data_IF_387724452672
#
_entry.id   IF_387724452672
#
_cell.length_a   1.000
_cell.length_b   1.000
_cell.length_c   1.000
_cell.angle_alpha   90.00
_cell.angle_beta   90.00
_cell.angle_gamma   90.00
#
_symmetry.space_group_name_H-M   'P 1'
#
loop_
_entity.id
_entity.type
_entity.pdbx_description
1 polymer ?
#
# COMPACT_ATOMS: atom_id res chain seq x y z
N UNK A 1 -5.60 -5.24 8.47
CA UNK A 1 -4.86 -5.19 7.21
C UNK A 1 -4.40 -3.63 6.62
N UNK A 2 -3.52 -3.08 6.76
CA UNK A 2 -3.61 -1.90 6.44
C UNK A 2 -4.31 -1.63 5.19
N UNK A 3 -5.22 -0.06 4.99
CA UNK A 3 -6.44 0.14 4.08
C UNK A 3 -5.06 0.25 2.76
N UNK A 4 -5.57 -0.14 1.80
CA UNK A 4 -4.39 -0.73 0.28
C UNK A 4 -4.67 0.87 -0.38
N UNK A 5 -3.74 1.41 -0.93
CA UNK A 5 -3.84 2.44 -2.39
C UNK A 5 -4.77 2.23 -3.00
N UNK A 6 -5.59 2.75 -3.84
CA UNK A 6 -6.39 3.05 -4.97
C UNK A 6 -6.06 1.88 -5.58
N UNK A 7 -4.51 2.75 -6.54
CA UNK A 7 -4.00 2.64 -7.53
C UNK A 7 -3.36 0.64 -7.50
N UNK A 8 -3.48 -0.15 -6.44
CA UNK A 8 -3.30 -1.74 -6.25
C UNK A 8 -4.47 -2.33 -6.20
N UNK A 9 -5.73 -1.47 -6.09
CA UNK A 9 -7.05 -3.20 -6.28
C UNK A 9 -7.36 -3.74 -7.17
N UNK A 10 -6.64 -3.69 -8.05
CA UNK A 10 -6.42 -3.89 -9.29
C UNK A 10 -5.68 -5.84 -9.15
N UNK A 11 -4.77 -5.31 -8.19
CA UNK A 11 -3.22 -6.33 -7.99
C UNK A 11 -3.71 -7.08 -6.88
N UNK A 12 -4.40 -6.03 -5.88
CA UNK A 12 -4.42 -6.78 -4.84
C UNK A 12 -4.90 -7.91 -4.26
N UNK A 13 -4.34 -9.25 -3.55
CA UNK A 13 -4.41 -10.36 -3.20
C UNK A 13 -6.40 -10.27 -2.68
N UNK A 14 -7.32 -11.30 -3.18
CA UNK A 14 -8.21 -11.76 -2.78
C UNK A 14 -8.66 -11.68 -1.80
N UNK A 15 -7.72 -12.44 -0.66
CA UNK A 15 -8.05 -12.50 0.45
C UNK A 15 -8.09 -11.01 1.31
N UNK A 16 -6.92 -10.03 0.87
CA UNK A 16 -7.12 -9.20 1.23
C UNK A 16 -8.05 -7.91 1.26
N UNK A 17 -8.48 -8.05 0.03
CA UNK A 17 -9.85 -7.34 -0.39
C UNK A 17 -11.07 -7.28 0.46
N UNK A 18 -11.17 -8.48 0.74
CA UNK A 18 -11.96 -9.22 1.48
C UNK A 18 -11.51 -8.84 2.80
N UNK A 19 -10.58 -9.02 3.32
CA UNK A 19 -10.50 -8.57 4.51
C UNK A 19 -10.58 -7.03 5.09
N UNK A 20 -10.17 -6.38 4.16
CA UNK A 20 -10.37 -4.39 4.15
C UNK A 20 -11.63 -4.05 4.40
N UNK A 21 -12.72 -4.71 4.22
CA UNK A 21 -14.06 -4.59 4.66
C UNK A 21 -13.82 -3.93 6.32
N UNK A 22 -13.19 -4.62 6.74
CA UNK A 22 -13.11 -4.15 8.63
C UNK A 22 -12.29 -2.84 8.46
N UNK A 23 -11.71 -2.33 7.84
CA UNK A 23 -10.56 -1.20 8.06
C UNK A 23 -11.51 -0.38 7.61
N UNK A 24 -11.97 -0.02 6.56
CA UNK A 24 -13.00 1.42 5.99
C UNK A 24 -13.53 2.11 7.31
N UNK A 25 -13.88 1.83 8.06
CA UNK A 25 -14.13 2.44 9.64
C UNK A 25 -13.05 3.02 9.91
N UNK A 26 -12.19 1.91 10.14
CA UNK A 26 -10.49 2.93 10.34
C UNK A 26 -10.27 4.34 10.55
N UNK A 27 -10.95 5.11 9.32
CA UNK A 27 -10.69 6.46 9.42
C UNK A 27 -10.95 7.29 10.16
N UNK A 28 -12.26 7.05 11.12
CA UNK A 28 -12.94 7.72 11.92
C UNK A 28 -12.57 7.37 13.23
N UNK A 29 -12.46 6.18 13.09
CA UNK A 29 -11.79 4.94 14.39
C UNK A 29 -10.51 6.09 14.72
N UNK A 30 -9.33 5.86 14.11
CA UNK A 30 -8.22 6.88 14.11
C UNK A 30 -8.20 8.47 14.47
N UNK A 31 -9.30 8.84 14.03
CA UNK A 31 -9.16 10.21 14.12
C UNK A 31 -9.66 11.02 15.86
N UNK A 32 -10.88 9.63 16.36
CA UNK A 32 -11.45 9.96 17.26
C UNK A 32 -10.56 9.54 18.38
N UNK A 33 -10.21 8.13 17.89
CA UNK A 33 -9.65 7.07 19.49
C UNK A 33 -8.00 6.51 19.24
N UNK A 34 -7.53 6.98 17.94
CA UNK A 34 -6.37 6.36 18.04
C UNK A 34 -5.78 7.66 17.03
N UNK A 35 -5.60 9.19 17.33
CA UNK A 35 -4.74 9.84 16.45
C UNK A 35 -3.44 9.44 16.55
N UNK A 36 -2.38 8.68 17.35
CA UNK A 36 -1.18 8.72 17.36
C UNK A 36 -0.80 7.17 16.76
N UNK A 37 -1.53 7.02 15.46
CA UNK A 37 -1.80 5.57 14.98
C UNK A 37 -0.38 6.01 14.02
N UNK A 38 0.59 6.01 14.21
CA UNK A 38 1.86 6.17 13.31
C UNK A 38 2.30 5.03 12.27
N UNK A 39 1.37 4.15 12.17
CA UNK A 39 1.15 3.00 11.00
C UNK A 39 0.18 3.40 9.84
N UNK A 40 -1.14 4.26 10.16
CA UNK A 40 -1.98 4.73 9.60
C UNK A 40 -1.34 6.29 9.03
N UNK A 41 -0.71 6.70 9.87
CA UNK A 41 -0.79 8.62 9.51
C UNK A 41 -0.43 8.62 8.37
N UNK A 42 0.07 8.38 7.04
CA UNK A 42 0.18 8.71 6.09
C UNK A 42 -1.13 8.55 4.99
N UNK A 43 -2.27 7.57 5.76
CA UNK A 43 -3.30 7.65 4.74
C UNK A 43 -4.35 8.49 5.48
N UNK A 44 -4.19 8.80 6.72
CA UNK A 44 -4.94 9.65 7.48
C UNK A 44 -4.53 11.01 7.22
N UNK A 45 -3.26 11.35 6.58
CA UNK A 45 -2.88 12.85 6.37
C UNK A 45 -3.08 13.17 4.91
N UNK A 46 -3.78 12.07 4.10
CA UNK A 46 -4.87 11.93 2.99
C UNK A 46 -5.88 12.94 2.66
N UNK A 47 -6.55 12.93 3.67
CA UNK A 47 -7.71 12.97 4.73
C UNK A 47 -9.26 12.22 3.56
N UNK A 48 -10.18 13.18 4.29
CA UNK A 48 -11.65 11.80 4.22
C UNK A 48 -11.87 12.00 2.47
N UNK A 49 -11.36 12.39 1.45
CA UNK A 49 -11.38 12.16 0.20
C UNK A 49 -10.66 11.17 -0.71
N UNK A 50 -10.03 11.22 0.02
CA UNK A 50 -8.92 9.86 -0.24
C UNK A 50 -9.67 8.50 0.30
N UNK A 51 -10.13 8.58 1.63
CA UNK A 51 -11.12 7.29 2.28
C UNK A 51 -12.06 7.37 0.91
N UNK A 52 -13.09 8.48 0.58
CA UNK A 52 -14.35 8.16 -0.43
C UNK A 52 -13.82 7.45 -1.37
N UNK A 53 -12.58 8.02 -2.29
CA UNK A 53 -11.90 7.48 -3.32
C UNK A 53 -11.89 5.86 -3.10
N UNK A 54 -10.81 5.30 -1.89
CA UNK A 54 -11.08 4.24 -1.64
C UNK A 54 -11.93 2.75 -1.56
N UNK A 55 -13.16 3.66 -0.72
CA UNK A 55 -14.32 3.13 -1.06
C UNK A 55 -14.88 2.45 -2.16
N UNK A 56 -15.07 3.96 -2.74
CA UNK A 56 -15.30 3.60 -4.49
C UNK A 56 -14.33 2.82 -5.11
N UNK A 57 -13.57 2.56 -4.85
CA UNK A 57 -12.59 1.92 -5.82
C UNK A 57 -12.60 0.39 -5.24
N UNK A 58 -12.64 0.25 -3.89
CA UNK A 58 -12.87 -1.29 -3.04
C UNK A 58 -14.42 -1.74 -3.96
N UNK A 59 -15.23 -1.05 -3.73
CA UNK A 59 -16.79 -1.66 -4.12
C UNK A 59 -16.58 -1.98 -5.40
N UNK A 60 -16.07 -0.96 -6.44
CA UNK A 60 -16.16 -1.34 -7.97
C UNK A 60 -15.00 -2.87 -8.05
N UNK A 61 -13.86 -2.97 -7.41
CA UNK A 61 -13.30 -4.17 -7.64
C UNK A 61 -13.94 -5.36 -6.57
N UNK A 62 -14.81 -4.79 -5.99
CA UNK A 62 -15.54 -6.16 -5.30
C UNK A 62 -16.62 -6.54 -6.21
N UNK A 63 -17.40 -5.76 -6.65
CA UNK A 63 -18.47 -6.25 -7.61
C UNK A 63 -17.39 -7.09 -8.94
N UNK A 64 -16.22 -6.38 -9.43
CA UNK A 64 -15.75 -7.17 -10.26
C UNK A 64 -15.51 -8.50 -10.67
N UNK A 65 -15.12 -8.74 -9.06
CA UNK A 65 -14.74 -10.10 -8.52
C UNK A 65 -15.71 -11.26 -7.69
N UNK A 66 -17.18 -10.75 -8.56
CA UNK A 66 -18.41 -11.02 -7.99
C UNK A 66 -18.08 -11.54 -6.43
N UNK A 67 -17.43 -10.52 -5.09
CA UNK A 67 -17.72 -10.66 -3.94
C UNK A 67 -19.01 -9.82 -3.97
N UNK A 68 -19.39 -10.41 -2.60
CA UNK A 68 -20.27 -9.38 -1.74
C UNK A 68 -19.89 -8.19 -0.80
N UNK A 69 -20.70 -7.40 -1.54
CA UNK A 69 -20.53 -5.79 -0.84
C UNK A 69 -21.73 -5.63 0.28
N UNK A 70 -21.50 -5.26 1.46
CA UNK A 70 -22.95 -5.06 2.65
C UNK A 70 -23.73 -3.38 2.42
N UNK A 71 -24.79 -3.67 2.55
CA UNK A 71 -25.06 -2.83 2.67
C UNK A 71 -25.03 -1.29 3.40
N UNK A 72 -24.12 -1.57 4.09
CA UNK A 72 -23.28 -0.33 4.66
C UNK A 72 -22.85 0.28 3.53
N UNK A 73 -21.65 -0.64 3.17
CA UNK A 73 -20.73 0.07 2.17
C UNK A 73 -21.06 0.80 0.75
N UNK A 74 -21.94 -0.35 0.49
CA UNK A 74 -22.91 -0.08 -1.00
C UNK A 74 -23.75 1.21 -0.33
N UNK A 75 -24.60 1.60 0.41
CA UNK A 75 -24.68 3.03 1.03
C UNK A 75 -23.97 3.71 0.77
N UNK A 76 -22.96 4.06 1.90
CA UNK A 76 -21.80 4.67 1.23
C UNK A 76 -21.55 4.75 0.64
N UNK A 77 -20.83 4.06 -0.49
CA UNK A 77 -20.77 4.19 -2.19
C UNK A 77 -21.80 4.87 -2.73
N UNK A 78 -22.92 4.82 -2.62
CA UNK A 78 -23.94 6.06 -3.28
C UNK A 78 -23.62 7.06 -2.48
N UNK A 79 -23.38 7.54 -2.06
CA UNK A 79 -23.76 8.83 -1.22
C UNK A 79 -22.62 9.54 -1.38
N UNK A 80 -21.31 8.57 -1.68
CA UNK A 80 -20.12 9.59 -2.42
C UNK A 80 -20.18 9.95 -3.70
N UNK A 81 -20.59 11.44 -4.27
CA UNK A 81 -20.77 11.77 -5.61
C UNK A 81 -19.42 12.15 -5.79
N UNK A 82 -18.90 13.32 -5.62
CA UNK A 82 -17.83 14.03 -5.65
C UNK A 82 -16.65 13.26 -5.47
N UNK A 83 -15.89 12.45 -5.68
CA UNK A 83 -14.42 12.04 -5.25
C UNK A 83 -13.51 12.35 -6.30
N UNK A 84 -12.67 13.49 -5.74
CA UNK A 84 -11.96 13.70 -6.80
C UNK A 84 -10.51 12.69 -7.03
N UNK A 85 -9.68 12.30 -8.08
CA UNK A 85 -8.54 11.59 -7.87
C UNK A 85 -7.56 12.31 -7.30
N UNK A 86 -7.10 11.58 -5.98
CA UNK A 86 -5.91 11.99 -4.94
C UNK A 86 -4.92 10.91 -5.49
N UNK A 87 -3.74 11.78 -5.82
CA UNK A 87 -2.53 10.64 -6.00
C UNK A 87 -2.04 10.09 -4.86
N UNK A 88 -1.80 8.53 -4.12
CA UNK A 88 -0.98 8.23 -3.11
C UNK A 88 0.31 8.48 -3.16
N UNK A 89 1.09 8.98 -2.33
CA UNK A 89 2.85 8.49 -2.20
C UNK A 89 3.11 7.40 -2.58
N UNK A 90 4.53 7.31 -3.52
CA UNK A 90 4.35 6.01 -4.02
C UNK A 90 5.12 5.21 -3.14
N UNK A 91 5.99 5.91 -2.38
CA UNK A 91 6.59 5.12 -0.93
C UNK A 91 5.47 4.29 -0.28
N UNK A 92 4.31 4.58 -0.34
CA UNK A 92 3.31 4.10 0.02
C UNK A 92 2.62 2.83 -0.23
N UNK A 93 3.30 2.67 -1.94
CA UNK A 93 2.30 2.02 -3.06
C UNK A 93 3.54 0.92 -2.62
N UNK A 94 5.03 1.37 -2.58
CA UNK A 94 5.70 0.46 -2.40
C UNK A 94 6.14 -0.06 -1.35
N UNK A 95 5.78 0.53 0.67
CA UNK A 95 5.60 -0.35 1.06
C UNK A 95 4.55 -1.33 1.17
N UNK A 96 3.53 -1.22 0.57
CA UNK A 96 2.03 -2.16 0.71
C UNK A 96 2.52 -3.37 -0.25
N UNK A 97 3.26 -3.18 -1.20
CA UNK A 97 3.43 -4.58 -1.83
C UNK A 97 4.92 -5.40 -1.56
N UNK A 98 5.51 -4.43 -1.17
CA UNK A 98 7.07 -5.06 -0.11
C UNK A 98 6.33 -5.71 1.20
N UNK A 99 5.21 -5.53 1.90
CA UNK A 99 4.73 -5.80 2.59
C UNK A 99 3.24 -7.52 2.33
N UNK A 100 2.91 -7.05 1.24
CA UNK A 100 2.53 -8.45 0.65
C UNK A 100 3.54 -9.33 0.10
N UNK A 101 4.71 -8.91 -0.76
CA UNK A 101 5.88 -10.18 -1.58
C UNK A 101 6.54 -10.63 0.31
N UNK A 102 6.56 -10.09 1.19
CA UNK A 102 7.03 -10.90 2.66
C UNK A 102 6.29 -12.02 3.07
N UNK A 103 4.74 -11.54 2.88
CA UNK A 103 3.70 -12.36 3.16
C UNK A 103 3.23 -13.27 2.12
N UNK A 104 3.95 -13.69 1.65
CA UNK A 104 3.79 -14.63 0.29
C UNK A 104 2.58 -14.23 -0.39
N UNK A 105 1.91 -13.20 -0.14
CA UNK A 105 0.85 -12.99 -1.10
C UNK A 105 0.79 -12.81 -2.98
N UNK A 106 0.17 -13.63 -3.58
CA UNK A 106 0.40 -13.86 -5.11
C UNK A 106 -0.68 -12.53 -5.51
N UNK A 107 -0.46 -11.52 -6.39
CA UNK A 107 -0.87 -10.74 -6.91
C UNK A 107 -2.53 -11.30 -7.74
N UNK A 108 -3.73 -11.03 -7.77
CA UNK A 108 -4.58 -11.19 -8.06
C UNK A 108 -4.66 -11.75 -9.83
N UNK A 109 -4.93 -12.85 -10.06
CA UNK A 109 -5.70 -13.08 -11.62
C UNK A 109 -4.65 -12.12 -12.81
N UNK A 110 -3.21 -12.31 -12.18
CA UNK A 110 -2.52 -11.84 -13.17
C UNK A 110 -0.54 -12.61 -13.05
N UNK A 111 -0.69 -12.76 -13.68
CA UNK A 111 1.08 -13.13 -13.85
C UNK A 111 2.33 -12.21 -14.07
N UNK A 112 2.23 -11.22 -12.80
CA UNK A 112 3.01 -10.55 -12.05
C UNK A 112 3.59 -10.47 -11.14
N UNK A 113 4.58 -10.20 -10.67
CA UNK A 113 5.46 -10.27 -9.43
C UNK A 113 4.90 -8.72 -8.88
N UNK A 114 5.21 -8.69 -7.25
CA UNK A 114 4.69 -7.23 -6.43
C UNK A 114 5.97 -6.28 -7.11
N UNK A 115 7.29 -6.75 -7.77
CA UNK A 115 8.01 -5.82 -7.88
C UNK A 115 7.87 -5.53 -9.30
N UNK A 116 7.37 -6.35 -10.62
CA UNK A 116 6.62 -6.05 -11.88
C UNK A 116 5.62 -4.77 -11.55
N UNK A 117 4.95 -4.97 -10.69
CA UNK A 117 4.04 -4.00 -10.89
C UNK A 117 4.22 -2.19 -9.46
N UNK A 118 5.29 -2.65 -8.57
CA UNK A 118 5.72 -0.98 -8.22
C UNK A 118 6.74 -0.70 -9.62
N UNK A 119 7.28 -1.39 -10.50
CA UNK A 119 7.98 -0.66 -11.79
C UNK A 119 6.83 -0.19 -12.61
N UNK A 120 5.71 -0.44 -12.74
CA UNK A 120 4.74 -0.14 -13.78
C UNK A 120 3.95 0.84 -13.31
N UNK A 121 3.92 0.79 -11.53
CA UNK A 121 3.45 2.00 -10.93
C UNK A 121 4.34 3.28 -10.89
N UNK A 122 5.56 2.73 -11.00
CA UNK A 122 6.95 4.32 -10.81
C UNK A 122 7.00 5.07 -11.89
N UNK A 123 7.01 4.18 -13.38
CA UNK A 123 7.19 4.95 -14.36
C UNK A 123 6.16 5.96 -15.00
N UNK A 124 4.65 5.19 -14.24
CA UNK A 124 3.66 5.94 -14.65
C UNK A 124 3.47 7.51 -13.84
N UNK A 125 4.79 7.48 -12.62
CA UNK A 125 4.45 8.76 -11.84
C UNK A 125 5.69 9.58 -11.76
N UNK A 126 6.47 9.67 -13.55
CA UNK A 126 7.38 10.73 -14.41
C UNK A 126 8.22 11.33 -12.72
N UNK A 127 8.60 11.18 -12.12
CA UNK A 127 8.86 11.23 -10.65
C UNK A 127 9.38 10.11 -9.84
N UNK A 128 10.81 9.90 -9.91
CA UNK A 128 11.58 9.13 -9.13
C UNK A 128 11.78 7.49 -9.63
N UNK A 129 13.25 7.85 -10.09
CA UNK A 129 13.67 6.19 -9.47
C UNK A 129 14.28 5.36 -11.24
N UNK A 130 15.15 6.25 -12.36
CA UNK A 130 15.32 5.47 -13.46
C UNK A 130 16.45 4.49 -12.74
N UNK A 131 16.66 4.26 -11.64
CA UNK A 131 17.57 3.05 -11.51
C UNK A 131 16.90 1.93 -10.78
N UNK A 132 15.88 2.09 -10.26
CA UNK A 132 14.96 0.61 -9.28
C UNK A 132 14.77 -0.59 -10.34
N UNK A 133 15.37 -0.98 -9.53
CA UNK A 133 15.76 -2.60 -9.88
C UNK A 133 15.44 -3.36 -8.92
N UNK A 134 15.36 -5.22 -9.35
CA UNK A 134 15.23 -6.11 -8.45
C UNK A 134 16.26 -6.22 -7.28
N UNK A 135 17.46 -5.76 -7.46
CA UNK A 135 18.19 -5.39 -5.93
C UNK A 135 17.90 -4.61 -5.12
N UNK A 136 17.47 -3.72 -5.88
CA UNK A 136 17.17 -2.41 -4.99
C UNK A 136 15.52 -3.27 -4.30
N UNK A 137 14.59 -3.51 -4.98
CA UNK A 137 13.56 -4.27 -3.91
C UNK A 137 14.09 -5.45 -3.22
N UNK A 138 14.88 -5.77 -3.46
CA UNK A 138 14.89 -6.73 -2.24
C UNK A 138 15.81 -5.90 -1.19
N UNK A 139 16.59 -5.43 -1.41
CA UNK A 139 17.56 -4.61 -0.52
C UNK A 139 16.05 -3.42 0.60
N UNK A 140 15.20 -3.05 -0.03
CA UNK A 140 14.24 -2.88 0.70
C UNK A 140 12.85 -3.35 1.50
N UNK A 141 13.12 -4.93 0.67
CA UNK A 141 12.38 -6.47 1.66
C UNK A 141 13.28 -6.48 2.62
N UNK A 142 14.69 -6.88 2.47
CA UNK A 142 15.28 -7.19 3.92
C UNK A 142 15.35 -6.06 5.21
N UNK A 143 15.18 -5.08 4.25
CA UNK A 143 15.30 -3.86 5.20
C UNK A 143 13.91 -3.82 6.34
N UNK A 144 13.09 -3.93 5.22
CA UNK A 144 11.19 -3.91 5.88
C UNK A 144 11.46 -4.95 6.85
N UNK A 145 11.83 -6.41 6.52
CA UNK A 145 11.54 -7.35 7.22
C UNK A 145 12.01 -7.32 8.86
N UNK A 146 13.56 -6.91 8.45
CA UNK A 146 14.20 -6.57 9.82
C UNK A 146 13.96 -5.94 10.91
N UNK A 147 13.57 -4.68 10.51
CA UNK A 147 12.86 -3.22 11.47
C UNK A 147 11.33 -3.74 11.76
N UNK A 148 10.41 -4.22 10.99
CA UNK A 148 9.10 -3.90 11.06
C UNK A 148 8.04 -5.28 11.53
N UNK A 149 8.95 -6.45 11.04
CA UNK A 149 8.43 -7.69 11.10
C UNK A 149 9.24 -8.35 12.50
N UNK A 150 8.45 -9.65 12.97
CA UNK A 150 8.65 -10.17 14.00
C UNK A 150 7.73 -11.46 13.35
N UNK A 151 8.75 -12.55 13.72
CA UNK A 151 8.07 -13.79 13.99
C UNK A 151 7.04 -14.33 15.56
N UNK A 152 6.07 -14.42 15.20
CA UNK A 152 4.85 -15.00 16.48
C UNK A 152 5.05 -16.35 17.02
N UNK A 153 4.18 -16.70 18.11
CA UNK A 153 4.48 -17.96 18.72
C UNK A 153 4.24 -19.13 17.84
N UNK A 154 3.04 -18.80 16.50
CA UNK A 154 3.14 -20.07 15.59
C UNK A 154 3.92 -19.61 14.01
N UNK A 155 5.32 -19.35 14.60
CA UNK A 155 5.80 -19.30 13.62
C UNK A 155 5.96 -18.00 12.01
N UNK A 156 5.13 -17.41 12.11
CA UNK A 156 4.28 -16.56 11.34
C UNK A 156 4.92 -15.38 11.63
N UNK A 157 5.47 -14.51 10.28
CA UNK A 157 5.99 -13.20 10.04
C UNK A 157 4.53 -12.11 10.32
N UNK A 158 4.53 -11.32 11.71
CA UNK A 158 3.68 -10.55 11.84
C UNK A 158 4.36 -8.78 12.01
N UNK A 159 3.30 -8.21 11.51
CA UNK A 159 3.77 -6.51 12.13
C UNK A 159 3.80 -6.38 13.41
N UNK A 160 5.41 -5.38 13.82
CA UNK A 160 5.75 -5.29 15.18
C UNK A 160 5.06 -3.90 15.52
N UNK A 161 6.06 -2.89 15.28
CA UNK A 161 6.10 -1.71 15.61
C UNK A 161 6.10 -1.25 14.63
N UNK A 162 5.21 -0.35 13.64
CA UNK A 162 5.23 0.14 12.26
C UNK A 162 5.18 1.79 12.42
N UNK A 163 6.73 2.45 11.69
CA UNK A 163 6.30 3.78 12.15
C UNK A 163 6.22 4.02 10.36
N UNK A 164 5.34 4.68 9.57
CA UNK A 164 5.09 4.67 8.44
C UNK A 164 5.72 5.73 7.74
N UNK A 165 5.88 6.97 8.63
CA UNK A 165 6.81 7.90 8.05
C UNK A 165 9.04 7.60 8.02
N UNK A 166 9.17 6.61 9.21
CA UNK A 166 10.63 6.15 9.19
C UNK A 166 10.62 5.19 7.84
N UNK A 167 9.54 4.51 7.36
CA UNK A 167 9.66 3.51 6.06
C UNK A 167 9.58 4.51 4.86
N UNK A 168 8.74 5.68 4.94
CA UNK A 168 8.64 6.86 3.57
C UNK A 168 9.96 7.28 3.10
N UNK A 169 10.60 7.51 4.43
CA UNK A 169 12.00 8.13 4.75
C UNK A 169 12.77 7.89 3.90
N UNK A 170 13.22 6.12 5.07
CA UNK A 170 14.39 5.33 4.04
C UNK A 170 14.52 4.73 2.95
N UNK A 171 13.08 4.64 2.14
CA UNK A 171 12.51 4.18 0.81
C UNK A 171 13.32 5.37 -0.03
N UNK A 172 12.91 6.59 0.31
CA UNK A 172 13.19 8.05 0.01
C UNK A 172 14.34 7.77 -0.20
N UNK A 173 15.52 8.37 0.74
CA UNK A 173 16.78 8.41 0.82
C UNK A 173 17.59 7.34 -0.14
N UNK A 174 16.84 5.99 0.25
CA UNK A 174 17.67 5.00 0.08
C UNK A 174 17.73 5.05 -2.12
N UNK A 175 16.43 5.22 -2.90
CA UNK A 175 16.20 5.60 -3.79
C UNK A 175 17.02 7.24 -4.67
N UNK A 176 17.03 8.09 -3.42
CA UNK A 176 17.91 9.20 -3.96
C UNK A 176 19.54 8.54 -4.15
N UNK A 177 19.81 7.90 -3.14
CA UNK A 177 21.34 8.07 -3.25
C UNK A 177 21.55 7.18 -3.97
N UNK A 178 20.82 6.37 -4.82
CA UNK A 178 20.95 5.29 -5.49
C UNK A 178 21.18 6.32 -6.60
N UNK A 179 20.94 7.56 -6.67
CA UNK A 179 21.36 7.98 -7.93
C UNK A 179 22.82 8.82 -8.46
N UNK A 180 23.76 8.83 -7.19
CA UNK A 180 24.81 9.11 -7.29
C UNK A 180 25.95 7.81 -7.56
N UNK A 181 25.81 6.98 -7.92
CA UNK A 181 26.51 5.72 -8.27
C UNK A 181 26.56 5.37 -9.74
N UNK A 182 26.22 6.13 -10.77
CA UNK A 182 25.90 5.78 -11.92
C UNK A 182 26.56 7.06 -12.85
N UNK A 183 27.13 7.95 -12.64
CA UNK A 183 28.29 8.78 -13.53
C UNK A 183 29.54 8.57 -12.99
N UNK A 184 30.33 7.61 -13.33
CA UNK A 184 32.13 7.38 -13.09
C UNK A 184 32.17 6.40 -13.32
N UNK A 185 32.41 5.76 -14.72
CA UNK A 185 32.91 5.04 -15.58
C UNK A 185 32.89 5.21 -17.23
N UNK A 186 33.19 6.55 -17.78
CA UNK A 186 34.43 6.38 -19.10
C UNK A 186 34.32 8.08 -19.01
#
# INVERSE_FOLDING_TARGET
MRIIPHELYKYSPDIALCALRKEFGMYDYCLNMNIRNQGMQSFLDLGRVYFNLLIKKWVEEMKKREHYVNTFHLFYFQQVINTQLISTDVFLILECCIQWDIKDFKPYNINLSWYQIVIKILKKNKKTINNFNLENYHKLLQWYQNYFMKINKNGKLKPYKLNIFKVILFFSEFLKNNKILLYNDQ
#
